data_IF_996186344907
#
_entry.id   IF_996186344907
#
_cell.length_a   1.000
_cell.length_b   1.000
_cell.length_c   1.000
_cell.angle_alpha   90.00
_cell.angle_beta   90.00
_cell.angle_gamma   90.00
#
_symmetry.space_group_name_H-M   'P 1'
#
loop_
_entity.id
_entity.type
_entity.pdbx_description
1 polymer ?
#
# COMPACT_ATOMS: atom_id res chain seq x y z
N UNK A 1 13.71 -54.24 -38.05
CA UNK A 1 13.26 -52.85 -37.93
C UNK A 1 14.34 -51.07 -37.54
N UNK A 2 14.28 -50.24 -37.97
CA UNK A 2 15.66 -49.30 -38.06
C UNK A 2 14.64 -48.21 -37.82
N UNK A 3 14.92 -47.55 -36.13
CA UNK A 3 14.52 -46.56 -35.81
C UNK A 3 15.06 -45.28 -36.40
N UNK A 4 14.03 -44.35 -36.89
CA UNK A 4 14.63 -42.96 -37.63
C UNK A 4 14.70 -42.58 -36.46
N UNK A 5 15.96 -41.47 -36.40
CA UNK A 5 16.25 -40.74 -35.66
C UNK A 5 16.14 -38.86 -36.09
N UNK A 6 15.32 -38.61 -35.71
CA UNK A 6 14.84 -37.17 -35.89
C UNK A 6 15.29 -36.57 -35.14
N UNK A 7 16.55 -35.62 -35.80
CA UNK A 7 17.10 -34.44 -34.84
C UNK A 7 16.25 -33.73 -34.46
N UNK A 8 16.51 -33.31 -33.11
CA UNK A 8 15.34 -32.22 -32.18
C UNK A 8 16.18 -30.84 -32.77
N UNK A 9 16.07 -30.13 -33.59
CA UNK A 9 16.51 -28.60 -34.00
C UNK A 9 16.33 -27.98 -32.30
N UNK A 10 17.69 -27.79 -31.81
CA UNK A 10 17.39 -26.73 -30.12
C UNK A 10 17.02 -25.33 -31.17
N UNK A 11 15.63 -24.73 -30.92
CA UNK A 11 15.09 -23.52 -31.54
C UNK A 11 15.88 -22.58 -30.62
N UNK A 12 16.35 -21.76 -30.97
CA UNK A 12 17.16 -20.89 -29.74
C UNK A 12 16.05 -19.64 -30.04
N UNK A 13 15.64 -19.80 -28.76
CA UNK A 13 14.36 -18.72 -28.44
C UNK A 13 15.42 -17.41 -28.23
N UNK A 14 14.78 -16.91 -29.17
CA UNK A 14 14.89 -15.28 -29.29
C UNK A 14 14.71 -14.60 -27.77
N UNK A 15 15.69 -13.74 -27.04
CA UNK A 15 15.63 -13.41 -25.91
C UNK A 15 14.86 -12.35 -26.03
N UNK A 16 13.23 -12.44 -25.22
CA UNK A 16 12.49 -11.39 -25.02
C UNK A 16 13.34 -10.24 -24.28
N UNK A 17 13.38 -9.38 -24.74
CA UNK A 17 14.15 -8.09 -23.87
C UNK A 17 13.41 -7.48 -23.05
N UNK A 18 13.89 -7.76 -21.44
CA UNK A 18 13.05 -7.02 -20.05
C UNK A 18 12.76 -5.99 -20.18
N UNK A 19 11.13 -5.93 -20.48
CA UNK A 19 11.25 -4.45 -20.86
C UNK A 19 11.16 -3.94 -19.10
N UNK A 20 12.11 -3.31 -18.90
CA UNK A 20 12.04 -2.44 -17.65
C UNK A 20 11.09 -1.04 -17.63
N UNK A 21 9.84 -1.36 -16.98
CA UNK A 21 8.86 -0.53 -16.14
C UNK A 21 9.43 0.54 -15.85
N UNK A 22 9.93 1.59 -15.63
CA UNK A 22 10.58 2.77 -15.07
C UNK A 22 8.59 3.24 -13.97
N UNK A 23 8.46 3.50 -13.26
CA UNK A 23 7.17 3.76 -12.71
C UNK A 23 8.04 5.42 -12.72
N UNK A 24 6.84 5.81 -13.85
CA UNK A 24 7.22 7.56 -14.04
C UNK A 24 5.55 8.28 -15.00
N UNK A 25 5.09 9.37 -14.68
CA UNK A 25 4.16 9.91 -14.63
C UNK A 25 4.49 10.13 -16.60
N UNK A 26 3.90 9.92 -17.70
CA UNK A 26 3.86 10.11 -18.46
C UNK A 26 4.04 11.58 -18.89
N UNK A 27 5.15 11.95 -20.13
CA UNK A 27 5.42 13.63 -20.33
C UNK A 27 4.54 13.92 -20.53
N UNK A 28 3.39 13.79 -21.21
CA UNK A 28 2.08 14.36 -21.80
C UNK A 28 0.79 14.56 -20.70
N UNK A 29 1.50 13.78 -19.35
CA UNK A 29 0.17 14.13 -18.25
C UNK A 29 1.14 15.30 -17.46
N UNK A 30 2.08 15.79 -17.34
CA UNK A 30 2.77 16.89 -16.63
C UNK A 30 2.20 18.07 -16.57
N UNK A 31 1.21 18.27 -17.88
CA UNK A 31 0.38 19.82 -18.06
C UNK A 31 -0.72 19.67 -17.30
N UNK A 32 -1.70 18.43 -17.30
CA UNK A 32 -2.74 17.64 -16.42
C UNK A 32 -2.24 18.00 -15.17
N UNK A 33 -0.82 17.48 -14.47
CA UNK A 33 -0.61 17.77 -13.06
C UNK A 33 -0.50 18.67 -12.58
N UNK A 34 -0.12 19.82 -13.40
CA UNK A 34 0.36 21.18 -13.22
C UNK A 34 -1.19 22.25 -12.84
N UNK A 35 -2.01 21.66 -13.88
CA UNK A 35 -3.07 22.28 -13.83
C UNK A 35 -4.06 22.09 -12.52
N UNK A 36 -4.16 20.76 -11.73
CA UNK A 36 -4.68 20.17 -10.41
C UNK A 36 -3.84 20.63 -9.44
N UNK A 37 -3.13 21.22 -9.51
CA UNK A 37 -2.14 22.43 -8.51
C UNK A 37 -1.75 20.86 -7.17
N UNK A 38 -0.81 21.20 -6.58
CA UNK A 38 -0.67 20.49 -5.57
C UNK A 38 -1.31 21.50 -4.28
N UNK A 39 -2.38 21.04 -3.24
CA UNK A 39 -2.87 21.54 -2.23
C UNK A 39 -1.84 22.06 -1.27
N UNK A 40 -2.02 23.26 -0.65
CA UNK A 40 -1.25 23.65 0.36
C UNK A 40 -0.96 22.77 1.21
N UNK A 41 0.04 22.88 2.12
CA UNK A 41 0.19 21.57 3.49
C UNK A 41 -1.16 22.18 4.71
N UNK A 42 -2.31 22.18 4.62
CA UNK A 42 -3.27 22.46 5.48
C UNK A 42 -2.82 21.08 6.54
N UNK A 43 -2.96 21.92 8.22
CA UNK A 43 -2.42 20.47 9.13
C UNK A 43 -3.64 19.45 9.04
N UNK A 44 -3.07 18.19 9.10
CA UNK A 44 -4.20 17.09 9.01
C UNK A 44 -5.49 16.92 10.33
N UNK A 45 -6.68 17.80 9.95
CA UNK A 45 -7.86 17.53 11.36
C UNK A 45 -8.45 16.37 11.14
N UNK A 46 -8.23 15.88 12.58
CA UNK A 46 -8.91 14.00 12.20
C UNK A 46 -10.80 14.51 11.99
N UNK A 47 -11.01 13.40 11.10
CA UNK A 47 -12.48 13.50 11.44
C UNK A 47 -13.55 13.09 12.54
N UNK A 48 -14.49 13.51 13.11
CA UNK A 48 -14.88 13.23 13.94
C UNK A 48 -15.27 11.39 14.29
N UNK A 49 -15.24 10.82 13.16
CA UNK A 49 -15.03 8.90 12.97
C UNK A 49 -13.92 8.60 13.50
N UNK A 50 -12.84 9.13 13.25
CA UNK A 50 -11.52 8.69 13.42
C UNK A 50 -11.09 8.86 15.19
N UNK A 51 -11.83 9.90 15.67
CA UNK A 51 -11.76 10.32 17.21
C UNK A 51 -12.31 9.11 17.97
N UNK A 52 -13.83 9.15 17.67
CA UNK A 52 -15.13 8.15 18.13
C UNK A 52 -14.27 6.83 17.71
N UNK A 53 -13.58 6.69 16.88
CA UNK A 53 -13.13 4.90 16.71
C UNK A 53 -11.62 4.80 17.97
N UNK A 54 -10.87 6.05 18.00
CA UNK A 54 -9.74 6.37 19.07
C UNK A 54 -10.46 5.77 20.55
N UNK A 55 -11.48 6.76 20.93
CA UNK A 55 -12.27 6.49 22.45
C UNK A 55 -12.81 5.41 21.98
N UNK A 56 -13.54 4.45 21.35
CA UNK A 56 -14.09 3.11 21.27
C UNK A 56 -13.11 2.23 20.98
N UNK A 57 -11.88 2.05 20.90
CA UNK A 57 -11.08 1.06 21.05
C UNK A 57 -10.13 0.85 22.36
N UNK A 58 -10.07 2.34 23.25
CA UNK A 58 -10.30 2.16 24.76
C UNK A 58 -10.65 1.66 25.91
N UNK A 59 -12.04 1.22 25.11
CA UNK A 59 -13.16 1.21 26.06
C UNK A 59 -13.38 -0.41 25.44
N UNK A 60 -13.47 -0.95 24.35
CA UNK A 60 -14.11 -2.15 24.15
C UNK A 60 -13.13 -2.35 22.70
N UNK A 61 -13.64 -3.52 22.24
CA UNK A 61 -13.10 -3.69 20.75
C UNK A 61 -13.90 -3.45 19.90
N UNK A 62 -13.66 -2.71 18.66
CA UNK A 62 -14.33 -1.82 17.18
C UNK A 62 -13.96 -2.00 16.61
N UNK A 63 -14.98 -2.45 15.60
CA UNK A 63 -14.74 -2.53 13.82
C UNK A 63 -15.35 -1.38 13.37
N UNK A 64 -14.38 -0.70 12.69
CA UNK A 64 -14.21 0.61 11.97
C UNK A 64 -14.49 0.35 10.85
N UNK A 65 -16.16 0.81 9.69
CA UNK A 65 -16.23 0.77 8.20
C UNK A 65 -16.20 2.50 8.23
N UNK A 66 -15.16 2.13 6.72
CA UNK A 66 -15.33 3.25 5.87
C UNK A 66 -14.80 3.16 4.60
N UNK A 67 -14.55 3.83 3.49
CA UNK A 67 -14.13 3.95 2.38
C UNK A 67 -12.40 3.67 2.02
N UNK A 68 -11.96 2.88 1.30
CA UNK A 68 -10.51 3.88 0.80
C UNK A 68 -10.29 5.26 0.65
N UNK A 69 -9.30 5.48 1.49
CA UNK A 69 -8.69 6.96 1.42
C UNK A 69 -9.79 7.88 2.76
N UNK A 70 -10.22 7.27 3.30
CA UNK A 70 -10.98 8.30 4.74
C UNK A 70 -10.09 8.02 5.68
N UNK A 71 -8.42 7.59 5.83
CA UNK A 71 -7.91 7.53 6.70
C UNK A 71 -8.24 6.38 7.78
N UNK A 72 -8.23 5.39 7.46
CA UNK A 72 -8.41 4.19 8.41
C UNK A 72 -7.15 4.02 8.86
N UNK A 73 -6.39 4.23 8.24
CA UNK A 73 -4.75 3.46 8.82
C UNK A 73 -4.64 4.86 10.06
N UNK A 74 -5.00 5.72 9.91
CA UNK A 74 -4.52 7.37 10.83
C UNK A 74 -5.00 6.57 11.90
N UNK A 75 -6.35 5.64 12.47
CA UNK A 75 -6.98 5.47 13.21
C UNK A 75 -5.89 4.31 13.96
N UNK A 76 -5.40 3.70 13.43
CA UNK A 76 -5.00 2.00 13.15
C UNK A 76 -3.17 2.43 14.16
N UNK A 77 -2.36 3.80 13.59
CA UNK A 77 -1.02 4.31 13.58
C UNK A 77 -1.57 4.92 15.43
N UNK A 78 -2.86 5.66 15.80
CA UNK A 78 -2.68 6.12 17.09
C UNK A 78 -3.12 5.55 17.70
N UNK A 79 -3.68 3.95 17.62
CA UNK A 79 -4.19 2.81 18.47
C UNK A 79 -2.79 2.57 18.63
N UNK A 80 -2.41 2.20 18.26
CA UNK A 80 -0.93 1.10 18.07
C UNK A 80 0.07 2.49 19.06
N UNK A 81 0.01 3.68 18.73
CA UNK A 81 1.17 4.29 19.43
C UNK A 81 0.99 4.63 20.94
N UNK A 82 -0.87 5.00 21.15
CA UNK A 82 -1.15 4.68 23.05
C UNK A 82 -0.59 3.36 22.97
N UNK A 83 -1.35 1.90 22.70
CA UNK A 83 -0.87 0.60 23.41
C UNK A 83 0.94 0.66 23.59
N UNK A 84 1.52 1.17 22.70
CA UNK A 84 3.05 1.30 23.22
C UNK A 84 3.72 1.81 24.12
N UNK A 85 2.69 3.28 24.17
CA UNK A 85 3.05 4.00 25.48
C UNK A 85 2.69 3.37 26.67
N UNK A 86 2.13 2.24 26.63
CA UNK A 86 1.82 1.48 27.99
C UNK A 86 2.71 0.38 27.76
N UNK A 87 3.54 0.23 27.10
CA UNK A 87 4.58 -0.81 26.89
C UNK A 87 3.85 -2.19 26.66
N UNK A 88 2.30 -2.53 25.97
CA UNK A 88 1.98 -3.15 25.30
C UNK A 88 2.64 -3.79 24.24
N UNK A 89 2.36 -4.53 24.07
CA UNK A 89 2.64 -5.74 22.54
C UNK A 89 1.07 -5.35 21.78
N UNK A 90 1.72 -4.95 20.74
CA UNK A 90 0.46 -5.29 19.32
C UNK A 90 1.14 -5.91 18.11
N UNK A 91 -0.04 -6.67 17.63
CA UNK A 91 0.20 -7.21 16.11
C UNK A 91 -0.77 -6.46 15.35
N UNK A 92 0.00 -6.54 14.17
CA UNK A 92 -1.48 -6.01 12.69
C UNK A 92 -1.15 -6.87 11.97
N UNK A 93 -2.29 -6.87 11.44
CA UNK A 93 -2.30 -7.96 10.11
C UNK A 93 -3.06 -7.03 8.86
N UNK A 94 -2.25 -7.58 7.92
CA UNK A 94 -2.37 -6.93 6.61
C UNK A 94 -2.96 -7.89 5.53
N UNK A 95 -3.94 -7.82 4.47
CA UNK A 95 -3.76 -9.18 3.71
C UNK A 95 -3.05 -9.09 2.34
N UNK A 96 -2.26 -8.23 2.26
CA UNK A 96 -1.64 -7.76 0.71
C UNK A 96 -0.02 -7.89 2.07
N UNK A 97 1.02 -8.78 1.20
CA UNK A 97 2.66 -7.99 1.75
C UNK A 97 3.09 -6.58 1.04
N UNK A 98 2.81 -6.53 -0.04
CA UNK A 98 3.48 -5.25 -0.54
C UNK A 98 3.14 -4.07 0.59
N UNK A 99 1.93 -3.96 0.87
CA UNK A 99 1.67 -2.60 1.77
C UNK A 99 2.14 -2.15 3.33
N UNK A 100 3.52 -2.86 3.06
CA UNK A 100 3.79 -2.84 4.63
C UNK A 100 5.42 -1.69 4.22
N UNK A 101 5.16 -0.81 4.18
CA UNK A 101 6.09 0.68 4.68
C UNK A 101 5.64 1.86 5.43
N UNK A 102 5.20 1.39 7.04
CA UNK A 102 5.35 2.39 7.96
C UNK A 102 6.15 2.24 8.92
N UNK A 103 7.67 2.98 8.95
CA UNK A 103 8.37 3.38 10.03
C UNK A 103 7.44 3.73 10.63
N UNK A 104 7.49 3.22 12.21
CA UNK A 104 7.14 4.05 13.41
C UNK A 104 8.36 4.93 14.20
N UNK A 105 9.15 5.57 14.05
CA UNK A 105 10.32 5.86 14.35
C UNK A 105 9.68 6.84 15.77
#
# INVERSE_FOLDING_TARGET
>A
MRKRYIPVQKRWGKKIPAVRIRPGADSELKNVFASIGVPEQAEFKPDPFQLNAIEAIEKADCLVTAPTGAGKTWIAVQSIAKVLQKRKKVLVCFSLKSFVQFEIS
#
